data_IF_772437141485
#
_entry.id   IF_772437141485
#
_cell.length_a   1.000
_cell.length_b   1.000
_cell.length_c   1.000
_cell.angle_alpha   90.00
_cell.angle_beta   90.00
_cell.angle_gamma   90.00
#
_symmetry.space_group_name_H-M   'P 1'
#
loop_
_entity.id
_entity.type
_entity.pdbx_description
1 polymer ?
#
# COMPACT_ATOMS: atom_id res chain seq x y z
N UNK A 1 1.35 12.39 -23.20
CA UNK A 1 2.50 11.93 -22.62
C UNK A 1 3.35 12.54 -21.45
N UNK A 2 3.19 14.15 -21.51
CA UNK A 2 3.78 15.57 -20.38
C UNK A 2 2.44 15.02 -19.49
N UNK A 3 0.94 15.08 -18.65
CA UNK A 3 0.62 14.53 -18.30
C UNK A 3 0.59 13.53 -16.86
N UNK A 4 1.59 12.92 -17.18
CA UNK A 4 2.30 11.88 -16.25
C UNK A 4 3.26 12.32 -15.60
N UNK A 5 3.87 13.40 -15.34
CA UNK A 5 5.23 14.02 -15.21
C UNK A 5 5.52 15.27 -14.71
N UNK A 6 4.87 16.01 -15.57
CA UNK A 6 4.51 17.68 -15.14
C UNK A 6 3.56 17.95 -13.96
N UNK A 7 4.51 18.67 -13.45
CA UNK A 7 4.19 18.89 -11.94
C UNK A 7 4.00 18.15 -10.76
N UNK A 8 4.48 16.39 -11.00
CA UNK A 8 4.53 15.77 -10.29
C UNK A 8 5.52 16.24 -9.41
N UNK A 9 5.40 16.44 -7.54
CA UNK A 9 6.39 16.07 -6.70
C UNK A 9 7.11 14.96 -6.61
N UNK A 10 8.14 14.71 -7.78
CA UNK A 10 9.02 13.87 -7.40
C UNK A 10 9.58 13.10 -6.54
N UNK A 11 9.83 14.03 -5.09
CA UNK A 11 10.36 14.03 -3.89
C UNK A 11 9.66 13.43 -2.87
N UNK A 12 8.49 13.90 -3.06
CA UNK A 12 6.98 13.16 -2.19
C UNK A 12 6.71 11.74 -3.08
N UNK A 13 7.29 11.41 -4.18
CA UNK A 13 6.74 10.00 -4.45
C UNK A 13 7.82 8.79 -3.92
N UNK A 14 9.12 9.73 -3.91
CA UNK A 14 10.14 8.70 -3.58
C UNK A 14 10.16 8.83 -1.99
N UNK A 15 10.07 9.29 -1.17
CA UNK A 15 9.75 9.63 0.55
C UNK A 15 8.34 8.65 0.76
N UNK A 16 7.87 9.08 0.31
CA UNK A 16 6.72 7.96 0.53
C UNK A 16 6.05 6.58 0.25
N UNK A 17 7.33 6.71 -1.24
CA UNK A 17 7.43 5.06 -1.62
C UNK A 17 8.38 4.35 -0.21
N UNK A 18 9.43 5.10 0.04
CA UNK A 18 10.58 4.30 1.23
C UNK A 18 9.35 4.08 2.41
N UNK A 19 9.01 5.05 2.84
CA UNK A 19 8.18 5.16 4.07
C UNK A 19 7.11 4.27 3.80
N UNK A 20 6.23 4.12 3.04
CA UNK A 20 5.22 2.91 2.61
C UNK A 20 5.66 1.87 2.52
N UNK A 21 6.82 1.62 1.94
CA UNK A 21 7.32 0.21 2.12
C UNK A 21 7.56 -0.04 3.10
N UNK A 22 8.22 0.52 4.25
CA UNK A 22 8.66 0.25 4.97
C UNK A 22 7.79 0.11 6.15
N UNK A 23 7.03 0.73 6.26
CA UNK A 23 5.49 0.38 6.99
C UNK A 23 4.97 -0.79 6.83
N UNK A 24 5.18 -1.22 5.51
CA UNK A 24 4.32 -2.57 5.27
C UNK A 24 5.79 -4.15 6.37
N UNK A 25 6.47 -3.66 6.23
CA UNK A 25 7.50 -4.56 7.08
C UNK A 25 6.80 -4.53 8.88
N UNK A 26 6.43 -3.49 9.58
CA UNK A 26 6.12 -3.26 10.14
C UNK A 26 4.56 -3.61 10.45
N UNK A 27 3.74 -3.57 9.67
CA UNK A 27 2.64 -3.99 9.54
C UNK A 27 2.52 -5.23 9.82
N UNK A 28 2.98 -6.36 8.91
CA UNK A 28 3.08 -7.45 8.76
C UNK A 28 4.39 -7.87 9.74
N UNK A 29 4.87 -7.36 10.39
CA UNK A 29 5.30 -7.62 11.67
C UNK A 29 4.61 -8.49 12.87
N UNK A 30 5.24 -9.71 13.62
CA UNK A 30 4.54 -9.99 14.93
C UNK A 30 4.35 -8.55 16.02
N UNK A 31 4.77 -8.06 16.23
CA UNK A 31 4.56 -6.54 16.95
C UNK A 31 3.46 -6.03 16.62
N UNK A 32 2.54 -5.87 15.55
CA UNK A 32 1.14 -5.36 14.87
C UNK A 32 0.52 -5.88 14.63
N UNK A 33 -0.03 -6.70 13.35
CA UNK A 33 -0.95 -7.35 12.75
C UNK A 33 -0.64 -8.71 12.13
N UNK A 34 0.83 -9.29 12.30
CA UNK A 34 1.18 -9.73 11.44
C UNK A 34 0.77 -11.54 12.06
N UNK A 35 0.64 -11.72 12.87
CA UNK A 35 0.37 -12.94 13.83
C UNK A 35 -1.09 -13.53 13.31
N UNK A 36 -2.30 -12.58 13.58
CA UNK A 36 -3.34 -12.84 12.82
C UNK A 36 -3.64 -13.05 11.54
N UNK A 37 -3.28 -12.09 10.98
CA UNK A 37 -2.37 -11.87 9.70
C UNK A 37 -2.33 -13.25 8.74
N UNK A 38 -1.20 -13.89 9.55
CA UNK A 38 -0.53 -15.25 8.68
C UNK A 38 -1.37 -16.00 9.25
N UNK A 39 -2.35 -16.00 10.20
CA UNK A 39 -3.13 -17.28 10.53
C UNK A 39 -4.13 -17.17 9.48
N UNK A 40 -4.40 -16.31 9.20
CA UNK A 40 -5.60 -15.92 8.47
C UNK A 40 -5.49 -15.82 6.83
N UNK A 41 -3.97 -15.82 6.42
CA UNK A 41 -3.43 -16.33 4.79
C UNK A 41 -2.94 -17.40 4.94
N UNK A 42 -3.33 -18.34 6.00
CA UNK A 42 -2.41 -19.81 5.89
C UNK A 42 -0.56 -19.98 5.89
N UNK A 43 -0.51 -18.80 6.58
CA UNK A 43 1.54 -19.04 6.70
C UNK A 43 2.21 -19.10 8.19
N UNK A 44 2.64 -19.81 8.31
CA UNK A 44 3.85 -20.24 9.15
C UNK A 44 4.58 -19.15 9.70
N UNK A 45 4.18 -18.41 10.19
CA UNK A 45 5.36 -17.31 10.73
C UNK A 45 6.45 -17.58 11.86
N UNK A 46 7.43 -18.90 11.05
CA UNK A 46 8.37 -19.18 11.63
C UNK A 46 9.82 -18.21 11.66
N UNK A 47 10.73 -18.08 12.62
CA UNK A 47 12.02 -17.57 12.88
C UNK A 47 12.91 -17.28 11.00
N UNK A 48 12.58 -18.75 10.70
CA UNK A 48 13.35 -18.74 9.32
C UNK A 48 11.99 -18.20 7.91
N UNK A 49 11.38 -18.40 7.92
CA UNK A 49 10.07 -18.12 7.06
C UNK A 49 10.74 -16.26 6.34
N UNK A 50 11.32 -17.03 4.99
CA UNK A 50 11.88 -15.62 3.92
C UNK A 50 10.57 -15.17 3.17
N UNK A 51 10.33 -13.91 3.18
CA UNK A 51 9.30 -13.74 2.16
C UNK A 51 9.91 -14.00 1.12
N UNK A 52 9.08 -14.47 0.08
CA UNK A 52 9.18 -14.60 -1.48
C UNK A 52 9.70 -12.91 -1.88
N UNK A 53 10.94 -12.77 -2.35
CA UNK A 53 11.58 -11.64 -3.48
C UNK A 53 10.66 -11.24 -4.58
N UNK A 54 10.16 -12.21 -5.18
CA UNK A 54 9.42 -11.24 -6.47
C UNK A 54 8.03 -10.40 -5.87
N UNK A 55 7.62 -11.00 -4.60
CA UNK A 55 6.42 -10.55 -4.02
C UNK A 55 6.48 -9.18 -3.39
N UNK A 56 8.02 -8.99 -2.30
CA UNK A 56 8.79 -7.78 -2.27
C UNK A 56 9.01 -6.75 -3.31
N UNK A 57 9.18 -7.68 -4.44
CA UNK A 57 9.93 -6.33 -5.83
C UNK A 57 8.01 -5.99 -6.42
N UNK A 58 7.44 -6.87 -6.36
CA UNK A 58 6.00 -6.13 -6.67
C UNK A 58 5.44 -5.44 -6.02
N UNK A 59 5.46 -5.38 -4.94
CA UNK A 59 4.88 -4.51 -3.66
C UNK A 59 5.73 -3.26 -3.81
N UNK A 60 6.89 -3.44 -3.80
CA UNK A 60 7.62 -1.84 -3.99
C UNK A 60 7.41 -1.40 -5.55
N UNK A 61 7.20 -1.74 -6.29
CA UNK A 61 6.62 -1.50 -7.52
C UNK A 61 4.73 -0.95 -7.65
N UNK A 62 4.22 -1.83 -6.51
CA UNK A 62 3.33 -0.74 -6.47
C UNK A 62 3.09 -0.10 -5.65
N UNK A 63 4.11 -0.04 -4.63
CA UNK A 63 3.80 1.45 -3.74
C UNK A 63 4.28 2.75 -4.38
N UNK A 64 5.53 2.26 -5.42
CA UNK A 64 5.70 3.60 -6.76
C UNK A 64 4.88 3.87 -7.21
N UNK A 65 4.09 2.90 -8.01
CA UNK A 65 2.88 3.43 -8.57
C UNK A 65 2.31 4.01 -8.17
N UNK A 66 1.81 3.65 -6.37
CA UNK A 66 0.41 4.34 -6.32
C UNK A 66 0.81 5.64 -5.69
N UNK A 67 1.76 5.87 -4.83
CA UNK A 67 3.06 7.40 -4.38
C UNK A 67 2.15 8.11 -6.01
N UNK A 68 3.03 7.72 -6.58
CA UNK A 68 3.01 8.60 -8.29
C UNK A 68 0.99 8.99 -8.75
N UNK A 69 0.05 8.19 -8.65
CA UNK A 69 -1.38 8.07 -8.66
C UNK A 69 -1.43 9.20 -7.88
N UNK A 70 -1.14 8.94 -6.76
CA UNK A 70 -1.59 9.92 -5.34
C UNK A 70 -1.19 11.50 -5.83
N UNK A 71 0.23 11.37 -6.52
CA UNK A 71 0.61 12.74 -6.59
C UNK A 71 0.27 13.06 -7.76
N UNK A 72 0.33 12.72 -8.38
CA UNK A 72 -0.76 13.39 -9.86
C UNK A 72 -1.91 13.83 -9.24
N UNK A 73 -2.86 13.00 -8.66
CA UNK A 73 -4.47 13.40 -8.25
C UNK A 73 -4.71 14.81 -7.43
N UNK A 74 -3.15 15.03 -6.43
CA UNK A 74 -2.68 15.91 -5.43
C UNK A 74 -2.55 17.37 -6.19
N UNK A 75 -1.53 16.96 -7.25
CA UNK A 75 -1.20 18.49 -8.32
C UNK A 75 -2.46 18.90 -9.14
N UNK A 76 -3.03 17.60 -9.32
CA UNK A 76 -4.13 18.53 -10.26
C UNK A 76 -5.60 18.63 -9.22
N UNK A 77 -4.90 19.13 -7.92
CA UNK A 77 -6.42 19.24 -7.27
C UNK A 77 -7.02 18.38 -6.66
N UNK A 78 -7.37 17.45 -7.21
CA UNK A 78 -8.06 16.48 -7.52
C UNK A 78 -8.45 15.59 -5.78
N UNK A 79 -8.27 15.63 -4.43
CA UNK A 79 -8.14 14.77 -3.62
C UNK A 79 -9.58 13.88 -3.50
N UNK A 80 -10.46 14.20 -3.93
CA UNK A 80 -11.72 13.06 -4.16
C UNK A 80 -11.35 11.57 -5.28
N UNK A 81 -10.49 12.35 -6.43
CA UNK A 81 -9.98 10.80 -7.40
C UNK A 81 -9.16 10.02 -6.18
N UNK A 82 -7.56 10.94 -5.27
CA UNK A 82 -7.37 10.21 -4.08
C UNK A 82 -8.29 8.80 -3.54
N UNK A 83 -8.97 9.36 -2.78
CA UNK A 83 -10.06 9.07 -1.74
C UNK A 83 -10.64 7.59 -3.14
N UNK A 84 -11.22 8.11 -4.06
CA UNK A 84 -12.00 7.27 -4.69
C UNK A 84 -11.04 5.93 -5.18
N UNK A 85 -9.84 6.20 -5.34
CA UNK A 85 -8.71 5.42 -5.78
C UNK A 85 -8.36 4.29 -4.74
N UNK A 86 -8.16 4.83 -3.76
CA UNK A 86 -7.86 4.28 -2.70
C UNK A 86 -8.78 3.23 -2.04
N UNK A 87 -10.09 4.23 -1.97
CA UNK A 87 -11.24 3.00 -1.75
C UNK A 87 -11.30 1.75 -2.98
N UNK A 88 -11.36 2.02 -4.38
CA UNK A 88 -11.34 1.40 -5.28
C UNK A 88 -10.36 -0.03 -4.62
N UNK A 89 -8.73 0.13 -4.27
CA UNK A 89 -8.16 -0.86 -4.30
C UNK A 89 -8.43 -1.65 -2.85
N UNK A 90 -8.55 -0.86 -1.66
CA UNK A 90 -9.68 -1.14 -0.71
C UNK A 90 -10.50 -2.72 -1.08
N UNK A 91 -11.54 -2.47 -1.72
CA UNK A 91 -12.42 -3.11 -2.12
C UNK A 91 -12.05 -4.39 -2.83
N UNK A 92 -11.13 -4.15 -3.90
CA UNK A 92 -10.64 -5.15 -4.51
C UNK A 92 -9.70 -5.82 -3.92
N UNK A 93 -8.90 -5.46 -3.41
CA UNK A 93 -7.93 -6.47 -2.87
C UNK A 93 -8.88 -7.38 -1.53
N UNK A 94 -10.15 -6.56 -1.02
CA UNK A 94 -10.36 -7.37 -0.29
C UNK A 94 -11.39 -8.37 -0.60
N UNK A 95 -11.92 -8.08 -1.91
CA UNK A 95 -12.86 -9.25 -2.78
C UNK A 95 -11.48 -10.32 -3.07
N UNK A 96 -10.62 -10.19 -3.78
CA UNK A 96 -9.64 -10.70 -4.09
C UNK A 96 -9.39 -11.74 -2.81
N UNK A 97 -8.81 -11.12 -2.05
CA UNK A 97 -8.24 -12.33 -0.63
C UNK A 97 -9.73 -13.34 -0.28
N UNK A 98 -10.73 -12.49 -0.04
CA UNK A 98 -12.06 -13.26 -0.02
C UNK A 98 -12.06 -14.32 -0.85
N UNK A 99 -11.77 -14.35 -2.17
CA UNK A 99 -12.09 -15.34 -3.17
C UNK A 99 -10.93 -16.43 -3.00
N UNK A 100 -9.61 -15.89 -2.74
CA UNK A 100 -8.52 -16.53 -2.45
C UNK A 100 -9.02 -17.78 -1.18
N UNK A 101 -10.03 -17.50 -0.11
CA UNK A 101 -10.20 -18.16 0.92
C UNK A 101 -9.13 -17.56 2.29
N UNK A 102 -9.23 -16.54 2.14
CA UNK A 102 -8.17 -15.87 3.43
C UNK A 102 -9.38 -15.44 4.14
N UNK A 103 -8.95 -15.63 5.66
CA UNK A 103 -9.95 -14.78 6.46
C UNK A 103 -10.45 -13.26 6.39
N UNK A 104 -11.97 -12.84 6.77
CA UNK A 104 -11.67 -11.41 6.27
C UNK A 104 -10.78 -10.59 7.61
N UNK A 105 -10.44 -10.88 8.66
CA UNK A 105 -9.38 -10.11 9.30
C UNK A 105 -8.28 -9.72 8.71
N UNK A 106 -7.66 -10.86 7.82
CA UNK A 106 -6.58 -10.52 7.16
C UNK A 106 -6.62 -10.03 5.80
N UNK A 107 -7.85 -10.19 5.16
CA UNK A 107 -8.22 -9.40 4.18
C UNK A 107 -8.62 -7.90 4.57
N UNK A 108 -8.92 -7.51 5.48
CA UNK A 108 -8.94 -6.08 6.00
C UNK A 108 -7.63 -5.62 6.47
N UNK A 109 -6.76 -6.43 6.93
CA UNK A 109 -5.56 -6.10 7.36
C UNK A 109 -4.51 -5.26 6.23
N UNK A 110 -4.63 -6.17 5.34
CA UNK A 110 -3.72 -5.87 3.98
C UNK A 110 -4.89 -4.82 2.76
N UNK A 111 -6.27 -5.13 2.76
CA UNK A 111 -6.89 -3.33 2.56
C UNK A 111 -6.81 -1.97 3.54
N UNK A 112 -6.63 -2.24 4.72
CA UNK A 112 -6.21 -1.17 5.45
C UNK A 112 -4.89 -0.45 5.22
N UNK A 113 -4.15 -1.30 5.02
CA UNK A 113 -2.47 -0.76 4.31
C UNK A 113 -2.39 -0.34 3.31
N UNK A 114 -3.42 -0.30 2.51
CA UNK A 114 -3.60 0.25 1.59
C UNK A 114 -3.88 1.65 1.59
N UNK A 115 -5.19 2.23 2.60
CA UNK A 115 -5.11 3.25 3.32
C UNK A 115 -4.36 4.25 4.08
N UNK A 116 -3.69 3.61 4.82
CA UNK A 116 -2.12 3.93 5.65
C UNK A 116 -1.74 4.77 4.42
N UNK A 117 -0.89 3.63 3.28
CA UNK A 117 -0.08 4.31 2.67
C UNK A 117 -1.11 5.46 1.97
N UNK A 118 -2.15 5.59 1.05
CA UNK A 118 -2.64 6.74 0.51
C UNK A 118 -2.24 8.08 1.95
N UNK A 119 -2.77 7.85 3.05
CA UNK A 119 -2.76 9.20 4.12
C UNK A 119 -1.31 9.62 4.20
N UNK A 120 -0.11 8.82 4.10
CA UNK A 120 1.14 8.99 4.04
C UNK A 120 1.34 9.72 2.78
N UNK A 121 1.24 8.93 1.15
CA UNK A 121 1.33 9.84 0.08
C UNK A 121 0.76 11.57 0.35
N UNK A 122 -0.14 11.68 0.44
CA UNK A 122 -1.29 12.77 0.69
C UNK A 122 0.07 13.66 1.60
N UNK A 123 0.24 12.95 2.68
CA UNK A 123 0.73 14.20 3.58
C UNK A 123 2.45 14.47 3.47
N UNK A 124 3.18 13.43 2.11
CA UNK A 124 4.48 13.73 1.69
C UNK A 124 3.96 15.07 0.77
N UNK A 125 2.74 14.97 -0.57
CA UNK A 125 2.78 15.92 -0.95
C UNK A 125 2.75 16.97 -0.68
N UNK A 126 1.65 17.24 1.04
CA UNK A 126 1.25 18.44 1.39
C UNK A 126 2.71 18.99 2.25
N UNK A 127 3.84 18.51 2.57
CA UNK A 127 5.07 18.71 3.42
C UNK A 127 6.17 18.57 2.65
N UNK A 128 5.86 18.27 2.04
CA UNK A 128 7.40 18.59 0.73
C UNK A 128 7.20 19.10 -0.12
#
# INVERSE_FOLDING_TARGET
MEALFVNVNWLAVGISTIISFMLGALWYSPKMFGIKWAEGVGLNIGADTRQPVPALVAQFIGTLLFAWVVALAVTNGSIASVSLITITFFFLLVAANMLAEHTLYASLVEGLFVLAMAIIMVLCNVLL
#
